data_IF_924244603164
#
_entry.id   IF_924244603164
#
_cell.length_a   1.000
_cell.length_b   1.000
_cell.length_c   1.000
_cell.angle_alpha   90.00
_cell.angle_beta   90.00
_cell.angle_gamma   90.00
#
_symmetry.space_group_name_H-M   'P 1'
#
loop_
_entity.id
_entity.type
_entity.pdbx_description
1 polymer ?
#
# COMPACT_ATOMS: atom_id res chain seq x y z
N UNK A 1 -88.16 4.45 -49.23
CA UNK A 1 -87.30 4.46 -48.26
C UNK A 1 -85.76 4.96 -48.70
N UNK A 2 -86.00 6.39 -48.77
CA UNK A 2 -84.41 7.27 -49.19
C UNK A 2 -83.95 7.08 -47.24
N UNK A 3 -82.83 6.13 -47.72
CA UNK A 3 -81.75 5.56 -46.44
C UNK A 3 -80.77 7.03 -46.17
N UNK A 4 -80.66 7.30 -45.27
CA UNK A 4 -80.21 7.61 -44.01
C UNK A 4 -78.62 8.44 -44.72
N UNK A 5 -78.19 8.24 -45.97
CA UNK A 5 -76.78 8.97 -46.36
C UNK A 5 -76.52 10.41 -46.42
N UNK A 6 -77.53 11.38 -45.49
CA UNK A 6 -77.19 12.69 -45.49
C UNK A 6 -76.78 12.88 -44.26
N UNK A 7 -77.54 11.99 -43.04
CA UNK A 7 -76.69 11.85 -41.46
C UNK A 7 -75.07 11.07 -41.61
N UNK A 8 -74.99 10.42 -42.42
CA UNK A 8 -73.76 9.68 -42.19
C UNK A 8 -72.75 10.51 -42.85
N UNK A 9 -72.70 11.27 -44.25
CA UNK A 9 -72.15 12.05 -44.38
C UNK A 9 -71.77 13.44 -43.75
N UNK A 10 -72.59 14.10 -43.23
CA UNK A 10 -72.15 14.86 -41.97
C UNK A 10 -71.78 14.68 -40.43
N UNK A 11 -71.66 13.49 -40.12
CA UNK A 11 -71.06 12.38 -39.28
C UNK A 11 -69.38 12.28 -39.81
N UNK A 12 -69.72 11.94 -41.02
CA UNK A 12 -68.28 12.09 -41.52
C UNK A 12 -67.41 13.43 -41.29
N UNK A 13 -68.19 14.41 -42.18
CA UNK A 13 -67.83 15.78 -42.43
C UNK A 13 -66.96 16.41 -41.18
N UNK A 14 -68.18 15.92 -39.79
CA UNK A 14 -67.15 16.28 -38.59
C UNK A 14 -66.17 16.01 -37.96
N UNK A 15 -66.18 14.60 -38.03
CA UNK A 15 -65.01 13.54 -37.99
C UNK A 15 -63.56 14.29 -38.60
N UNK A 16 -63.57 14.31 -39.92
CA UNK A 16 -62.64 14.67 -40.41
C UNK A 16 -61.98 16.87 -40.10
N UNK A 17 -63.47 17.43 -39.81
CA UNK A 17 -62.77 18.91 -39.62
C UNK A 17 -62.48 18.58 -38.15
N UNK A 18 -62.30 17.63 -36.93
CA UNK A 18 -61.82 17.73 -36.12
C UNK A 18 -60.32 16.93 -36.10
N UNK A 19 -60.34 15.98 -37.14
CA UNK A 19 -58.80 15.65 -37.66
C UNK A 19 -58.29 16.70 -38.27
N UNK A 20 -59.11 17.49 -38.92
CA UNK A 20 -58.04 18.45 -38.89
C UNK A 20 -57.50 19.30 -38.46
N UNK A 21 -58.37 19.38 -36.85
CA UNK A 21 -57.66 20.11 -36.26
C UNK A 21 -56.55 19.35 -35.68
N UNK A 22 -56.56 18.36 -35.29
CA UNK A 22 -55.27 17.56 -34.70
C UNK A 22 -54.27 17.49 -35.85
N UNK A 23 -54.35 17.17 -37.22
CA UNK A 23 -53.17 17.39 -38.02
C UNK A 23 -52.40 18.84 -38.46
N UNK A 24 -53.64 19.67 -37.97
CA UNK A 24 -53.06 21.82 -38.11
C UNK A 24 -51.66 21.11 -36.39
N UNK A 25 -52.20 20.72 -35.23
CA UNK A 25 -51.35 21.09 -34.60
C UNK A 25 -50.29 19.99 -34.55
N UNK A 26 -50.28 18.94 -35.65
CA UNK A 26 -49.22 18.10 -35.34
C UNK A 26 -48.23 18.44 -36.34
N UNK A 27 -48.46 19.47 -37.50
CA UNK A 27 -47.53 20.05 -38.36
C UNK A 27 -47.10 21.22 -37.69
N UNK A 28 -47.64 22.24 -36.96
CA UNK A 28 -47.20 23.24 -36.24
C UNK A 28 -45.62 22.38 -35.02
N UNK A 29 -46.08 21.52 -34.35
CA UNK A 29 -45.01 20.46 -33.69
C UNK A 29 -44.23 20.01 -34.70
N UNK A 30 -44.32 19.77 -36.15
CA UNK A 30 -43.63 19.41 -36.91
C UNK A 30 -41.92 20.61 -37.27
N UNK A 31 -42.74 21.94 -37.51
CA UNK A 31 -42.21 22.84 -38.10
C UNK A 31 -41.27 23.01 -37.05
N UNK A 32 -41.88 23.32 -35.69
CA UNK A 32 -41.16 23.42 -34.59
C UNK A 32 -40.21 22.69 -34.45
N UNK A 33 -39.48 21.70 -35.01
CA UNK A 33 -38.94 20.23 -34.41
C UNK A 33 -38.11 20.52 -35.50
N UNK A 34 -38.45 20.96 -36.69
CA UNK A 34 -37.38 20.98 -37.99
C UNK A 34 -36.64 22.41 -37.89
N UNK A 35 -37.22 23.40 -37.34
CA UNK A 35 -36.45 24.73 -36.96
C UNK A 35 -35.69 24.52 -35.69
N UNK A 36 -35.99 24.08 -34.42
CA UNK A 36 -35.17 23.01 -33.82
C UNK A 36 -33.75 22.58 -34.38
N UNK A 37 -34.13 21.95 -35.37
CA UNK A 37 -33.14 20.65 -35.83
C UNK A 37 -31.99 21.70 -36.43
N UNK A 38 -32.45 22.86 -37.16
CA UNK A 38 -31.29 24.11 -37.87
C UNK A 38 -30.55 24.50 -36.52
N UNK A 39 -31.25 24.89 -35.50
CA UNK A 39 -30.34 25.95 -34.35
C UNK A 39 -29.07 24.99 -34.16
N UNK A 40 -29.43 23.41 -33.96
CA UNK A 40 -28.93 22.51 -33.41
C UNK A 40 -27.64 22.12 -34.85
N UNK A 41 -27.50 22.56 -35.63
CA UNK A 41 -26.80 22.04 -36.57
C UNK A 41 -26.13 23.50 -36.67
N UNK A 42 -26.31 24.63 -36.70
CA UNK A 42 -25.32 26.02 -36.02
C UNK A 42 -24.58 25.87 -35.32
N UNK A 43 -25.14 24.85 -33.64
CA UNK A 43 -23.94 24.35 -32.89
C UNK A 43 -22.93 23.08 -33.51
N UNK A 44 -23.61 22.22 -34.00
CA UNK A 44 -22.61 21.54 -34.57
C UNK A 44 -21.63 21.73 -35.60
N UNK A 45 -21.92 22.30 -36.71
CA UNK A 45 -20.90 23.10 -37.69
C UNK A 45 -19.64 24.19 -36.52
N UNK A 46 -20.15 25.06 -35.77
CA UNK A 46 -19.23 25.57 -34.74
C UNK A 46 -18.59 24.91 -34.44
N UNK A 47 -18.73 23.52 -33.51
CA UNK A 47 -18.01 22.77 -32.90
C UNK A 47 -17.30 21.70 -34.04
N UNK A 48 -17.51 21.60 -35.01
CA UNK A 48 -17.00 20.92 -36.02
C UNK A 48 -16.02 21.86 -37.14
N UNK A 49 -16.17 23.10 -36.97
CA UNK A 49 -15.00 24.34 -37.16
C UNK A 49 -13.91 24.48 -36.25
N UNK A 50 -14.48 24.55 -34.92
CA UNK A 50 -13.60 24.26 -33.99
C UNK A 50 -12.26 23.28 -33.50
N UNK A 51 -12.75 22.26 -34.36
CA UNK A 51 -12.18 20.95 -34.57
C UNK A 51 -11.12 21.24 -35.75
N UNK A 52 -11.46 22.35 -36.87
CA UNK A 52 -10.54 22.33 -38.08
C UNK A 52 -9.84 23.55 -38.34
N UNK A 53 -9.72 24.14 -37.31
CA UNK A 53 -8.67 25.11 -37.63
C UNK A 53 -7.55 24.44 -37.37
N UNK A 54 -6.49 24.42 -39.21
CA UNK A 54 -5.38 24.05 -39.67
C UNK A 54 -4.26 24.75 -38.85
N UNK A 55 -4.24 24.93 -37.64
CA UNK A 55 -3.55 25.96 -36.81
C UNK A 55 -2.23 24.92 -36.49
N UNK A 56 -1.11 25.27 -36.68
CA UNK A 56 -0.41 23.63 -36.48
C UNK A 56 -0.09 23.68 -35.06
N UNK A 57 -0.46 22.73 -33.97
CA UNK A 57 -0.44 22.85 -32.67
C UNK A 57 0.99 23.78 -32.58
N UNK A 58 0.65 24.89 -31.34
CA UNK A 58 2.36 25.42 -31.12
C UNK A 58 3.55 24.89 -31.08
N UNK A 59 4.55 24.69 -30.95
CA UNK A 59 5.65 24.08 -30.59
C UNK A 59 5.26 23.58 -29.33
N UNK A 60 5.56 22.63 -28.50
CA UNK A 60 5.42 22.10 -27.64
C UNK A 60 6.38 23.27 -26.63
N UNK A 61 5.79 23.41 -25.45
CA UNK A 61 6.35 24.08 -24.68
C UNK A 61 8.11 23.40 -24.35
N UNK A 62 9.29 24.29 -24.18
CA UNK A 62 10.08 23.93 -23.84
C UNK A 62 10.12 23.11 -22.20
N UNK A 63 11.19 21.94 -22.00
CA UNK A 63 10.88 21.46 -21.05
C UNK A 63 10.64 22.41 -19.65
N UNK A 64 10.23 21.94 -18.62
CA UNK A 64 10.49 22.75 -17.43
C UNK A 64 11.97 22.55 -16.74
N UNK A 65 12.61 23.14 -16.87
CA UNK A 65 13.99 23.72 -15.86
C UNK A 65 13.87 22.43 -14.79
N UNK A 66 15.13 22.29 -14.98
CA UNK A 66 15.65 20.94 -13.80
C UNK A 66 15.52 21.34 -12.22
N UNK A 67 14.79 20.15 -11.77
CA UNK A 67 14.52 20.49 -10.68
C UNK A 67 15.89 21.22 -9.39
N UNK A 68 16.12 21.59 -8.36
CA UNK A 68 17.24 22.06 -7.79
C UNK A 68 17.54 20.72 -7.08
N UNK A 69 19.18 20.82 -7.10
CA UNK A 69 19.63 18.93 -6.69
C UNK A 69 19.27 19.55 -4.66
N UNK A 70 18.77 17.62 -4.65
CA UNK A 70 19.38 17.94 -3.07
C UNK A 70 19.71 17.70 -2.38
N UNK A 71 19.34 18.05 -1.28
CA UNK A 71 20.24 18.51 -0.07
C UNK A 71 20.74 17.87 0.65
N UNK A 72 22.05 17.79 1.15
CA UNK A 72 23.37 16.86 1.30
C UNK A 72 22.36 15.49 2.19
N UNK A 73 23.21 14.69 2.04
CA UNK A 73 22.29 13.23 3.02
C UNK A 73 23.03 13.81 4.37
N UNK A 74 22.24 13.37 5.63
CA UNK A 74 22.84 13.42 6.83
C UNK A 74 24.32 12.72 7.58
N UNK A 75 25.02 13.42 8.35
CA UNK A 75 26.01 12.47 8.15
C UNK A 75 25.73 11.20 8.68
N UNK A 76 26.80 11.16 8.50
CA UNK A 76 26.81 9.22 9.19
C UNK A 76 26.91 8.30 10.36
N UNK A 77 26.12 7.91 10.97
CA UNK A 77 26.52 7.31 12.31
C UNK A 77 27.85 7.33 12.73
N UNK A 78 28.45 7.64 13.89
CA UNK A 78 29.57 7.21 14.49
C UNK A 78 29.99 5.52 14.30
N UNK A 79 31.35 5.61 13.96
CA UNK A 79 31.50 4.06 14.41
C UNK A 79 31.58 3.37 15.36
N UNK A 80 31.71 2.16 15.25
CA UNK A 80 31.56 0.99 17.04
C UNK A 80 32.85 1.31 17.57
N UNK A 81 32.95 0.94 18.49
CA UNK A 81 33.70 1.04 19.74
C UNK A 81 34.68 -0.21 19.26
N UNK A 82 36.18 -0.02 19.01
CA UNK A 82 37.03 -1.03 18.89
C UNK A 82 36.85 -2.49 19.25
N UNK A 83 37.70 -3.78 19.71
CA UNK A 83 37.12 -4.89 20.05
C UNK A 83 38.09 -4.54 21.60
N UNK A 84 37.79 -5.42 22.73
CA UNK A 84 38.80 -5.45 23.63
C UNK A 84 40.02 -6.03 23.58
N UNK A 85 41.01 -5.36 24.37
CA UNK A 85 42.29 -5.79 24.28
C UNK A 85 42.68 -7.66 24.41
N UNK A 86 43.25 -8.41 24.09
CA UNK A 86 43.74 -9.73 24.53
C UNK A 86 43.71 -9.73 25.93
N UNK A 87 43.35 -10.65 26.55
CA UNK A 87 43.30 -11.32 27.38
C UNK A 87 44.79 -11.53 27.64
N UNK A 88 45.56 -10.92 29.26
CA UNK A 88 46.79 -11.49 29.68
C UNK A 88 46.97 -12.94 30.11
N UNK A 89 47.73 -13.30 29.85
CA UNK A 89 48.33 -14.91 29.75
C UNK A 89 48.52 -15.00 31.20
N UNK A 90 47.45 -16.47 31.34
CA UNK A 90 46.89 -16.80 32.62
C UNK A 90 48.21 -17.58 33.23
N UNK A 91 48.66 -17.06 34.67
CA UNK A 91 49.87 -17.81 35.61
C UNK A 91 49.85 -19.20 35.65
N UNK A 92 50.47 -19.92 36.17
CA UNK A 92 50.78 -21.65 36.32
C UNK A 92 49.78 -21.74 36.92
N UNK A 93 49.10 -23.29 36.77
CA UNK A 93 48.53 -23.51 37.75
C UNK A 93 48.62 -24.23 39.25
N UNK A 94 47.76 -23.49 40.28
CA UNK A 94 47.78 -24.29 41.98
C UNK A 94 47.11 -25.63 41.59
N UNK A 95 47.44 -26.47 42.31
CA UNK A 95 46.72 -28.14 42.66
C UNK A 95 45.98 -27.66 44.01
N UNK A 96 44.99 -27.98 43.98
CA UNK A 96 44.24 -27.97 45.08
C UNK A 96 43.78 -29.65 45.79
N UNK A 97 43.85 -29.47 47.36
CA UNK A 97 43.85 -30.23 48.56
C UNK A 97 42.24 -30.63 48.46
N UNK A 98 41.45 -31.72 49.37
CA UNK A 98 40.58 -32.08 49.11
C UNK A 98 39.65 -31.47 50.82
N UNK A 99 39.81 -30.48 50.94
CA UNK A 99 38.98 -29.36 51.94
C UNK A 99 37.85 -28.20 51.18
N UNK A 100 37.75 -28.50 50.20
CA UNK A 100 37.17 -27.60 49.31
C UNK A 100 35.42 -27.63 49.59
N UNK A 101 34.87 -26.61 50.13
CA UNK A 101 33.56 -26.29 50.00
C UNK A 101 33.01 -25.78 48.35
N UNK A 102 31.80 -26.47 47.88
CA UNK A 102 31.34 -26.87 46.25
C UNK A 102 30.17 -26.26 46.34
N UNK A 103 29.51 -25.37 45.27
CA UNK A 103 28.34 -25.09 45.12
C UNK A 103 28.08 -25.57 44.10
N UNK A 104 27.13 -25.87 43.47
CA UNK A 104 26.22 -26.46 42.44
C UNK A 104 25.38 -25.39 42.17
N UNK A 105 26.10 -25.11 40.80
CA UNK A 105 25.00 -23.53 40.03
C UNK A 105 24.77 -23.60 38.91
N UNK A 106 23.70 -22.81 38.61
CA UNK A 106 23.42 -22.92 37.22
C UNK A 106 23.73 -21.59 35.91
N UNK A 107 24.91 -21.78 35.07
CA UNK A 107 25.29 -20.95 34.67
C UNK A 107 26.72 -20.41 35.34
N UNK A 108 27.53 -19.33 35.20
CA UNK A 108 29.04 -19.08 35.40
C UNK A 108 29.37 -19.25 36.83
N UNK A 109 30.36 -19.68 37.73
CA UNK A 109 31.06 -19.56 38.50
C UNK A 109 30.88 -17.87 39.40
N UNK A 110 30.41 -17.88 40.44
CA UNK A 110 31.13 -16.72 41.23
C UNK A 110 32.46 -16.01 41.74
N UNK A 111 33.42 -15.23 41.99
CA UNK A 111 34.46 -14.69 42.02
C UNK A 111 34.87 -15.14 43.24
N UNK A 112 35.32 -16.01 43.05
CA UNK A 112 36.46 -16.77 44.01
C UNK A 112 35.97 -17.99 44.14
N UNK A 113 35.05 -18.52 43.05
CA UNK A 113 35.27 -20.39 43.10
C UNK A 113 35.41 -20.50 41.57
N UNK A 114 36.44 -22.01 41.67
CA UNK A 114 36.80 -22.22 40.33
C UNK A 114 35.94 -23.42 40.23
N UNK A 115 35.51 -23.18 38.52
CA UNK A 115 34.80 -24.59 38.22
C UNK A 115 35.68 -25.73 38.14
N UNK A 116 35.16 -27.01 39.11
CA UNK A 116 35.60 -28.48 39.45
C UNK A 116 35.29 -29.44 38.12
N UNK A 117 36.40 -30.00 37.20
CA UNK A 117 36.19 -30.78 36.27
C UNK A 117 35.87 -31.79 36.81
N UNK A 118 36.46 -32.64 37.89
CA UNK A 118 36.30 -33.79 38.54
C UNK A 118 34.61 -33.97 39.17
N UNK A 119 33.67 -33.39 39.30
CA UNK A 119 32.23 -33.68 39.17
C UNK A 119 31.52 -33.37 38.21
N UNK A 120 32.21 -32.60 37.37
CA UNK A 120 31.34 -32.38 36.13
C UNK A 120 31.15 -33.99 34.98
N UNK A 121 32.20 -34.58 35.59
CA UNK A 121 31.93 -35.98 35.22
C UNK A 121 30.55 -36.99 35.82
N UNK A 122 30.04 -36.67 36.90
CA UNK A 122 29.31 -36.66 37.36
C UNK A 122 27.88 -36.24 36.76
N UNK A 123 27.97 -35.05 36.65
CA UNK A 123 26.86 -34.13 35.87
C UNK A 123 26.70 -33.88 34.57
N UNK A 124 27.66 -35.32 34.23
CA UNK A 124 26.99 -34.97 32.55
C UNK A 124 25.87 -35.97 32.22
N UNK A 125 25.49 -36.74 32.77
CA UNK A 125 23.77 -37.11 32.95
C UNK A 125 22.87 -36.13 32.69
N UNK A 126 22.75 -35.62 33.94
CA UNK A 126 22.05 -34.46 34.14
C UNK A 126 22.21 -33.30 32.91
N UNK A 127 23.15 -32.73 31.90
CA UNK A 127 23.59 -32.14 31.31
C UNK A 127 22.78 -32.66 29.94
N UNK A 128 22.53 -34.37 30.13
CA UNK A 128 22.14 -34.84 28.80
C UNK A 128 20.66 -34.64 28.65
N UNK A 129 19.45 -34.48 29.78
CA UNK A 129 18.72 -34.54 29.75
C UNK A 129 17.90 -33.29 29.95
N UNK A 130 18.60 -32.30 30.42
CA UNK A 130 18.49 -30.78 30.49
C UNK A 130 19.58 -30.05 29.54
N UNK A 131 19.39 -28.71 28.74
CA UNK A 131 20.06 -28.16 28.01
C UNK A 131 20.19 -26.86 29.04
N UNK A 132 20.61 -27.28 30.34
CA UNK A 132 20.73 -26.18 31.66
C UNK A 132 22.15 -26.46 31.92
N UNK A 133 23.06 -25.28 31.98
CA UNK A 133 24.25 -25.41 32.18
C UNK A 133 24.78 -25.37 33.49
N UNK A 134 24.99 -26.44 33.99
CA UNK A 134 25.17 -26.85 35.62
C UNK A 134 26.44 -27.13 35.71
N UNK A 135 26.95 -25.90 36.85
CA UNK A 135 28.43 -26.43 36.78
C UNK A 135 28.74 -26.41 38.81
N UNK A 136 29.63 -27.20 38.76
CA UNK A 136 30.08 -27.15 40.08
C UNK A 136 31.26 -26.56 40.32
N UNK A 137 31.06 -25.51 41.41
CA UNK A 137 32.17 -24.14 41.65
C UNK A 137 32.44 -24.43 42.88
N UNK A 138 33.66 -24.83 42.85
CA UNK A 138 34.42 -25.22 44.66
C UNK A 138 35.36 -23.59 45.17
N UNK A 139 35.08 -23.55 46.05
CA UNK A 139 35.95 -22.46 47.05
C UNK A 139 37.16 -23.37 47.71
N UNK A 140 38.24 -22.91 47.41
CA UNK A 140 39.34 -23.30 48.57
C UNK A 140 39.54 -22.54 49.43
N UNK A 141 39.42 -23.37 50.94
CA UNK A 141 39.58 -22.81 52.26
C UNK A 141 41.06 -22.94 52.94
N UNK A 142 41.83 -21.94 52.87
CA UNK A 142 42.89 -21.71 53.44
C UNK A 142 42.29 -21.25 55.01
#
# INVERSE_FOLDING_TARGET
MELDTSMEYNNIVKQVNMQSTIINNLQRRLDKLLEKQSMQDEIVYQNQGKTNCKCKAGPRGAPGAAGPQGAPGPEGPSGPQGPPGPVGQQGPPVIPDDDDTCLVLVGKCPAGFMSNTKYEEVLQLLRMITDISIHVCCKNLI
#
